data_IF_182955880034
#
_entry.id   IF_182955880034
#
_cell.length_a   1.000
_cell.length_b   1.000
_cell.length_c   1.000
_cell.angle_alpha   90.00
_cell.angle_beta   90.00
_cell.angle_gamma   90.00
#
_symmetry.space_group_name_H-M   'P 1'
#
loop_
_entity.id
_entity.type
_entity.pdbx_description
1 polymer ?
#
# COMPACT_ATOMS: atom_id res chain seq x y z
N UNK A 1 3.88 2.18 -7.27
CA UNK A 1 3.90 2.49 -5.45
C UNK A 1 5.63 3.14 -5.24
N UNK A 2 6.43 2.06 -5.63
CA UNK A 2 7.79 2.55 -5.57
C UNK A 2 8.23 4.10 -5.79
N UNK A 3 8.05 4.37 -7.28
CA UNK A 3 7.92 5.93 -7.64
C UNK A 3 7.50 6.89 -7.22
N UNK A 4 5.89 6.65 -6.47
CA UNK A 4 5.03 7.60 -5.88
C UNK A 4 6.35 7.79 -4.78
N UNK A 5 6.72 6.78 -4.14
CA UNK A 5 7.51 6.63 -2.25
C UNK A 5 8.68 7.46 -2.72
N UNK A 6 9.46 7.45 -3.90
CA UNK A 6 10.50 8.08 -4.02
C UNK A 6 10.71 9.33 -4.37
N UNK A 7 9.30 10.03 -4.98
CA UNK A 7 8.86 10.96 -5.13
C UNK A 7 8.71 11.82 -3.87
N UNK A 8 7.80 11.10 -2.87
CA UNK A 8 7.75 11.86 -1.99
C UNK A 8 9.06 11.82 -0.86
N UNK A 9 9.69 10.91 -1.25
CA UNK A 9 10.61 11.09 -0.12
C UNK A 9 11.74 12.68 -0.47
N UNK A 10 11.96 13.15 -1.80
CA UNK A 10 12.30 13.82 -2.31
C UNK A 10 11.94 14.86 -2.03
N UNK A 11 10.70 15.39 -2.09
CA UNK A 11 9.78 16.63 -2.15
C UNK A 11 9.92 16.57 -0.30
N UNK A 12 10.10 15.45 0.59
CA UNK A 12 10.10 15.78 1.84
C UNK A 12 11.35 16.49 2.19
N UNK A 13 12.51 16.15 1.53
CA UNK A 13 13.55 16.76 1.65
C UNK A 13 13.99 18.40 1.55
N UNK A 14 13.46 18.32 0.28
CA UNK A 14 12.92 19.79 -0.59
C UNK A 14 12.26 20.61 -0.02
N UNK A 15 11.02 20.34 0.66
CA UNK A 15 10.03 21.11 0.83
C UNK A 15 10.08 21.58 2.92
N UNK A 16 10.98 20.99 3.44
CA UNK A 16 11.12 21.07 5.22
C UNK A 16 11.73 22.17 5.42
N UNK A 17 13.14 23.02 4.45
CA UNK A 17 13.36 24.04 4.59
C UNK A 17 12.08 25.19 4.64
N UNK A 18 10.82 25.05 4.31
CA UNK A 18 10.03 25.93 4.02
C UNK A 18 8.77 25.44 5.02
N UNK A 19 8.84 24.45 5.57
CA UNK A 19 7.99 24.15 7.27
C UNK A 19 6.90 23.30 6.44
N UNK A 20 6.60 22.67 5.43
CA UNK A 20 6.30 21.75 4.36
C UNK A 20 6.64 20.35 4.53
N UNK A 21 5.33 19.88 5.17
CA UNK A 21 5.28 18.33 5.83
C UNK A 21 4.98 17.99 4.34
N UNK A 22 5.07 16.59 3.91
CA UNK A 22 4.54 15.61 3.70
C UNK A 22 4.67 14.35 3.96
N UNK A 23 2.95 13.89 3.62
CA UNK A 23 2.60 12.60 3.83
C UNK A 23 2.16 11.55 2.55
N UNK A 24 2.73 10.73 2.87
CA UNK A 24 2.40 9.31 1.95
C UNK A 24 1.85 8.32 2.57
N UNK A 25 0.55 7.79 2.10
CA UNK A 25 -0.79 7.03 2.46
C UNK A 25 -0.31 5.63 1.48
N UNK A 26 -0.68 4.62 2.17
CA UNK A 26 -0.42 3.18 1.51
C UNK A 26 -1.98 2.52 2.15
N UNK A 27 -3.25 3.12 1.11
CA UNK A 27 -4.02 2.45 2.03
C UNK A 27 -4.43 0.88 1.25
N UNK A 28 -4.96 -0.08 1.64
CA UNK A 28 -5.58 -1.40 1.08
C UNK A 28 -6.77 -1.27 -0.02
N UNK A 29 -7.19 -2.42 0.08
CA UNK A 29 -8.53 -2.38 -0.42
C UNK A 29 -9.45 -1.04 0.06
N UNK A 30 -9.91 0.05 -0.80
CA UNK A 30 -11.28 0.91 0.29
C UNK A 30 -12.09 0.67 -0.75
N UNK A 31 -13.17 0.48 0.13
CA UNK A 31 -14.44 0.19 -0.69
C UNK A 31 -15.03 1.57 -1.61
N UNK A 32 -14.67 1.87 -2.99
CA UNK A 32 -15.00 2.47 -3.49
C UNK A 32 -15.22 2.13 -4.75
N UNK A 33 -16.05 2.87 -5.64
CA UNK A 33 -16.68 2.10 -7.29
C UNK A 33 -15.58 1.83 -8.16
N UNK A 34 -14.76 2.70 -7.64
CA UNK A 34 -12.97 2.01 -8.41
C UNK A 34 -12.41 0.88 -8.25
N UNK A 35 -12.92 0.08 -7.03
CA UNK A 35 -11.96 -0.76 -6.35
C UNK A 35 -13.06 -2.33 -6.91
N UNK A 36 -14.51 -1.91 -6.91
CA UNK A 36 -15.40 -2.59 -7.72
C UNK A 36 -15.64 -2.80 -8.98
N UNK A 37 -14.72 -2.00 -10.13
CA UNK A 37 -14.54 -1.84 -11.45
C UNK A 37 -13.27 -2.66 -11.59
N UNK A 38 -12.44 -2.43 -10.60
CA UNK A 38 -11.49 -3.13 -10.64
C UNK A 38 -11.10 -4.77 -10.55
N UNK A 39 -12.26 -4.77 -9.25
CA UNK A 39 -12.46 -6.30 -9.09
C UNK A 39 -12.43 -7.19 -10.21
N UNK A 40 -13.12 -6.73 -10.97
CA UNK A 40 -13.87 -7.33 -12.26
C UNK A 40 -12.67 -7.56 -13.20
N UNK A 41 -11.55 -7.00 -13.31
CA UNK A 41 -10.37 -6.88 -14.22
C UNK A 41 -9.00 -7.86 -13.81
N UNK A 42 -9.22 -8.18 -12.17
CA UNK A 42 -8.48 -8.45 -11.56
C UNK A 42 -7.95 -10.14 -11.62
N UNK A 43 -6.67 -10.47 -12.41
CA UNK A 43 -6.26 -11.66 -11.83
C UNK A 43 -6.61 -12.39 -10.56
N UNK A 44 -6.91 -13.73 -11.03
CA UNK A 44 -7.33 -14.36 -9.75
C UNK A 44 -5.82 -14.50 -9.08
N UNK A 45 -4.45 -14.28 -9.05
CA UNK A 45 -3.93 -14.22 -8.19
C UNK A 45 -3.68 -13.31 -7.97
N UNK A 46 -3.79 -12.04 -8.22
CA UNK A 46 -3.81 -10.74 -7.98
C UNK A 46 -5.09 -10.55 -6.45
N UNK A 47 -6.14 -11.07 -6.72
CA UNK A 47 -7.53 -11.41 -5.93
C UNK A 47 -7.01 -11.93 -4.82
N UNK A 48 -6.40 -13.20 -4.65
CA UNK A 48 -5.27 -13.76 -3.73
C UNK A 48 -4.17 -13.13 -2.90
N UNK A 49 -3.71 -12.40 -3.22
CA UNK A 49 -2.62 -11.61 -2.73
C UNK A 49 -3.20 -10.49 -1.88
N UNK A 50 -4.15 -9.70 -2.80
CA UNK A 50 -5.13 -8.77 -2.14
C UNK A 50 -6.39 -9.13 -0.90
N UNK A 51 -6.60 -10.58 -0.60
CA UNK A 51 -7.18 -11.34 -0.11
C UNK A 51 -6.83 -10.54 1.61
N UNK A 52 -5.66 -10.61 1.50
CA UNK A 52 -5.13 -10.50 3.22
C UNK A 52 -5.35 -9.64 3.72
N UNK A 53 -5.42 -7.93 3.13
CA UNK A 53 -5.52 -7.27 3.96
C UNK A 53 -7.26 -6.44 3.82
N UNK A 54 -8.26 -7.05 3.52
CA UNK A 54 -9.65 -6.80 4.33
C UNK A 54 -10.09 -5.88 3.28
N UNK A 55 -11.13 -4.80 3.20
CA UNK A 55 -11.74 -4.13 2.67
C UNK A 55 -11.47 -2.63 3.41
N UNK A 56 -11.56 -1.95 3.32
CA UNK A 56 -11.76 -0.83 4.18
C UNK A 56 -12.99 0.52 3.89
N UNK A 57 -13.59 1.23 4.86
CA UNK A 57 -14.13 2.03 4.30
C UNK A 57 -13.46 3.54 4.15
N UNK A 58 -13.81 3.83 2.95
CA UNK A 58 -13.51 5.28 2.05
C UNK A 58 -12.85 7.03 3.43
N UNK A 59 -14.24 6.30 4.40
CA UNK A 59 -14.61 7.28 6.02
C UNK A 59 -13.16 7.42 6.46
N UNK A 60 -13.21 5.36 6.41
CA UNK A 60 -11.88 5.23 7.72
C UNK A 60 -10.42 6.06 7.09
N UNK A 61 -9.96 5.45 5.60
CA UNK A 61 -9.01 5.67 5.27
C UNK A 61 -8.80 7.08 5.12
N UNK A 62 -9.52 8.08 4.98
CA UNK A 62 -9.50 9.46 4.57
C UNK A 62 -9.24 9.98 5.97
N UNK A 63 -9.75 9.98 6.99
CA UNK A 63 -9.93 10.39 8.37
C UNK A 63 -8.48 10.22 8.94
N UNK A 64 -7.57 8.50 8.77
CA UNK A 64 -6.62 8.22 9.10
C UNK A 64 -5.45 9.27 8.11
N UNK A 65 -5.58 9.25 7.27
CA UNK A 65 -4.75 10.35 6.08
C UNK A 65 -5.22 11.73 6.61
N UNK A 66 -5.78 12.31 7.31
CA UNK A 66 -6.03 13.89 7.26
C UNK A 66 -5.47 14.00 8.92
N UNK A 67 -5.62 12.81 9.88
CA UNK A 67 -4.72 12.27 10.80
C UNK A 67 -3.76 12.62 11.25
N UNK A 68 -2.80 11.76 9.95
CA UNK A 68 -1.76 11.75 9.70
C UNK A 68 -0.55 12.51 9.57
N UNK A 69 -1.42 13.43 8.63
CA UNK A 69 -0.86 14.89 8.05
C UNK A 69 -0.87 16.07 8.75
N UNK A 70 -1.99 15.70 10.10
CA UNK A 70 -1.57 16.87 10.85
C UNK A 70 -0.81 16.55 11.74
N UNK A 71 -0.34 15.80 12.00
CA UNK A 71 0.49 15.27 13.46
C UNK A 71 1.83 15.22 13.13
N UNK A 72 1.90 15.84 11.04
CA UNK A 72 3.44 15.27 10.54
C UNK A 72 3.88 14.29 9.82
N UNK A 73 2.96 13.10 10.24
CA UNK A 73 3.54 12.00 9.59
C UNK A 73 4.10 11.55 8.55
N UNK A 74 4.96 11.53 8.14
CA UNK A 74 5.72 11.12 7.14
C UNK A 74 5.04 10.13 5.91
N UNK A 75 4.79 8.52 7.18
CA UNK A 75 3.88 7.42 6.33
C UNK A 75 2.77 7.60 7.03
N UNK A 76 1.76 6.48 6.25
CA UNK A 76 0.50 6.16 7.08
C UNK A 76 -0.13 4.89 6.42
N UNK A 77 -0.25 3.64 6.81
CA UNK A 77 -0.49 2.71 6.48
C UNK A 77 -1.61 2.20 7.43
N UNK A 78 -2.20 1.37 7.19
CA UNK A 78 -3.48 0.70 7.54
C UNK A 78 -3.73 -0.49 7.64
N UNK A 79 -3.58 -1.08 8.42
CA UNK A 79 -3.73 -2.74 8.61
C UNK A 79 -1.39 -2.69 9.72
N UNK A 80 -1.90 -4.26 10.38
CA UNK A 80 -0.76 -4.24 10.70
C UNK A 80 0.49 -5.01 9.49
N UNK A 81 -0.56 -5.55 8.92
CA UNK A 81 0.37 -6.13 7.83
C UNK A 81 1.33 -5.23 7.27
N UNK A 82 0.29 -4.12 6.60
CA UNK A 82 1.12 -3.68 5.67
C UNK A 82 2.09 -2.77 6.29
N UNK A 83 1.54 -2.33 7.85
CA UNK A 83 2.97 -1.45 8.50
C UNK A 83 4.06 -2.31 8.83
N UNK A 84 4.31 -3.34 8.58
CA UNK A 84 5.40 -4.71 9.29
C UNK A 84 5.98 -4.31 7.66
N UNK A 85 5.14 -4.76 6.57
CA UNK A 85 5.48 -4.76 5.41
C UNK A 85 6.34 -3.38 4.65
N UNK A 86 5.63 -2.46 5.18
CA UNK A 86 6.59 -1.23 4.80
C UNK A 86 8.12 -0.94 5.35
N UNK A 87 7.97 -1.25 7.07
CA UNK A 87 9.05 -1.00 7.80
C UNK A 87 9.89 -2.52 7.46
N UNK A 88 9.70 -3.68 6.93
CA UNK A 88 10.60 -4.43 6.80
C UNK A 88 10.92 -5.00 5.35
N UNK A 89 10.22 -4.10 4.12
CA UNK A 89 10.45 -4.27 2.79
C UNK A 89 11.56 -5.11 2.43
N UNK A 90 12.54 -4.52 2.20
CA UNK A 90 14.05 -4.97 2.12
C UNK A 90 14.57 -6.18 2.17
N UNK A 91 14.42 -6.96 3.87
CA UNK A 91 14.35 -8.05 4.39
C UNK A 91 13.55 -9.45 3.72
N UNK A 92 12.58 -9.24 3.74
CA UNK A 92 11.88 -9.95 3.64
C UNK A 92 11.40 -10.06 2.21
N UNK A 93 11.78 -8.92 1.12
CA UNK A 93 11.44 -9.45 -0.55
C UNK A 93 11.65 -10.07 -1.07
N UNK A 94 13.04 -10.81 -0.64
CA UNK A 94 13.05 -12.21 -1.41
C UNK A 94 11.89 -13.60 -0.44
N UNK A 95 11.70 -13.55 0.26
CA UNK A 95 10.85 -14.25 1.39
C UNK A 95 9.43 -14.00 0.41
N UNK A 96 9.14 -13.07 0.37
CA UNK A 96 7.33 -12.52 -0.45
C UNK A 96 7.99 -12.61 -1.94
N UNK A 97 8.80 -12.59 -2.64
CA UNK A 97 9.08 -13.23 -4.34
C UNK A 97 9.02 -14.86 -4.30
N UNK A 98 9.34 -15.35 -3.19
CA UNK A 98 9.08 -16.82 -3.24
C UNK A 98 8.15 -17.26 -2.99
N UNK A 99 6.93 -16.46 -2.20
CA UNK A 99 5.66 -17.10 -1.50
C UNK A 99 4.75 -16.55 -2.78
N UNK A 100 5.27 -15.14 -3.74
CA UNK A 100 4.37 -15.02 -4.99
C UNK A 100 4.68 -15.92 -5.86
N UNK A 101 5.59 -16.59 -6.38
CA UNK A 101 5.92 -17.60 -7.22
C UNK A 101 5.22 -19.13 -6.68
N UNK A 102 5.37 -19.44 -5.80
CA UNK A 102 4.36 -20.41 -5.24
C UNK A 102 2.50 -20.19 -5.12
N UNK A 103 2.38 -19.14 -4.66
CA UNK A 103 0.97 -18.58 -5.53
C UNK A 103 0.70 -18.74 -6.54
N UNK A 104 1.54 -18.46 -7.67
CA UNK A 104 1.40 -18.18 -9.30
C UNK A 104 1.31 -19.75 -9.73
N UNK A 105 2.26 -20.78 -9.57
CA UNK A 105 2.25 -22.03 -9.50
C UNK A 105 1.48 -22.61 -9.18
N UNK A 106 0.89 -22.35 -8.05
CA UNK A 106 -0.62 -23.39 -7.60
C UNK A 106 -1.81 -22.73 -7.90
N UNK A 107 -2.25 -21.63 -8.71
CA UNK A 107 -3.07 -20.83 -9.03
C UNK A 107 -3.45 -21.52 -10.40
N UNK A 108 -2.17 -22.03 -11.15
CA UNK A 108 -2.40 -22.49 -12.30
C UNK A 108 -2.44 -21.55 -13.23
N UNK A 109 -1.83 -20.59 -13.28
CA UNK A 109 -1.56 -19.42 -13.63
C UNK A 109 -0.37 -19.42 -14.37
N UNK A 110 -0.18 -19.25 -15.57
CA UNK A 110 1.04 -18.94 -16.36
C UNK A 110 1.74 -17.48 -16.40
N UNK A 111 2.53 -16.86 -16.49
CA UNK A 111 2.68 -15.83 -16.54
C UNK A 111 2.89 -15.52 -18.11
#
# INVERSE_FOLDING_TARGET
>A
KFAVRGLAESLRVELRPRNVSVTIAFPGDTDTPQLHAERKLRPAVTRKLASGGGVLSPEFVARGIIAAAERGDFQVTFGWQLRVLARTHSLIAPLLRNYQDWLVKRSGEEP
#
